data_IF_467812180658
#
_entry.id   IF_467812180658
#
_cell.length_a   1.000
_cell.length_b   1.000
_cell.length_c   1.000
_cell.angle_alpha   90.00
_cell.angle_beta   90.00
_cell.angle_gamma   90.00
#
_symmetry.space_group_name_H-M   'P 1'
#
loop_
_entity.id
_entity.type
_entity.pdbx_description
1 polymer ?
#
# COMPACT_ATOMS: atom_id res chain seq x y z
N UNK A 1 4.81 11.80 1.09
CA UNK A 1 3.61 11.32 2.11
C UNK A 1 2.34 12.13 2.25
N UNK A 2 2.24 13.36 1.88
CA UNK A 2 0.50 14.07 1.53
C UNK A 2 -0.04 13.77 0.53
N UNK A 3 0.17 13.09 -0.57
CA UNK A 3 -0.08 13.02 -1.43
C UNK A 3 -1.01 11.55 -1.60
N UNK A 4 -0.25 10.50 -1.20
CA UNK A 4 -0.41 8.80 -0.40
C UNK A 4 -1.45 9.24 1.03
N UNK A 5 -1.14 10.07 2.09
CA UNK A 5 -2.33 10.06 2.60
C UNK A 5 -4.06 10.83 2.07
N UNK A 6 -4.27 11.76 1.47
CA UNK A 6 -5.24 12.38 0.34
C UNK A 6 -5.78 11.32 -0.38
N UNK A 7 -4.94 10.27 -0.94
CA UNK A 7 -5.21 9.08 -2.02
C UNK A 7 -6.03 7.91 -0.86
N UNK A 8 -5.30 7.79 0.34
CA UNK A 8 -5.89 7.32 1.60
C UNK A 8 -7.14 7.41 2.06
N UNK A 9 -7.35 8.57 2.09
CA UNK A 9 -8.51 9.45 2.56
C UNK A 9 -9.69 8.48 1.66
N UNK A 10 -10.16 8.68 -0.01
CA UNK A 10 -10.84 8.49 -1.01
C UNK A 10 -10.32 6.66 -1.07
N UNK A 11 -9.65 6.07 -0.37
CA UNK A 11 -9.52 4.86 -0.71
C UNK A 11 -8.94 4.02 -2.33
N UNK A 12 -7.98 5.30 -2.46
CA UNK A 12 -7.57 5.31 -3.97
C UNK A 12 -6.01 4.95 -3.91
N UNK A 13 -5.26 4.59 -2.38
CA UNK A 13 -4.01 5.00 -2.44
C UNK A 13 -3.42 3.82 -3.47
N UNK A 14 -4.07 2.57 -3.79
CA UNK A 14 -3.54 1.35 -4.68
C UNK A 14 -3.26 2.18 -5.97
N UNK A 15 -3.97 2.79 -6.62
CA UNK A 15 -4.38 3.44 -7.87
C UNK A 15 -2.88 4.68 -7.89
N UNK A 16 -3.01 5.27 -6.89
CA UNK A 16 -1.79 6.22 -6.85
C UNK A 16 -0.34 5.00 -7.05
N UNK A 17 -0.10 4.05 -6.03
CA UNK A 17 1.19 3.50 -6.30
C UNK A 17 1.18 2.61 -7.37
N UNK A 18 -0.02 1.79 -7.86
CA UNK A 18 -0.05 1.54 -9.58
C UNK A 18 0.38 2.78 -10.15
N UNK A 19 0.52 3.42 -10.50
CA UNK A 19 1.37 4.42 -11.53
C UNK A 19 2.92 4.41 -11.25
N UNK A 20 3.47 3.54 -10.86
CA UNK A 20 4.81 3.60 -10.43
C UNK A 20 5.61 4.58 -9.56
N UNK A 21 6.70 4.69 -9.84
CA UNK A 21 7.86 5.79 -8.92
C UNK A 21 8.50 6.72 -10.04
N UNK A 22 8.46 8.09 -10.00
CA UNK A 22 9.12 9.23 -10.83
C UNK A 22 10.31 9.06 -10.62
N UNK A 23 11.42 8.80 -11.17
CA UNK A 23 12.81 9.09 -11.29
C UNK A 23 13.94 8.81 -9.60
N UNK A 24 13.15 10.41 -9.30
CA UNK A 24 13.34 10.77 -8.18
C UNK A 24 12.75 10.49 -6.84
N UNK A 25 12.00 9.82 -7.07
CA UNK A 25 11.11 9.15 -5.83
C UNK A 25 11.29 8.24 -4.81
N UNK A 26 11.76 8.84 -3.77
CA UNK A 26 12.33 7.02 -2.47
C UNK A 26 12.05 5.84 -2.34
N UNK A 27 12.75 5.22 -2.78
CA UNK A 27 12.39 3.39 -2.42
C UNK A 27 10.90 3.46 -2.22
N UNK A 28 9.98 2.57 -2.48
CA UNK A 28 8.90 2.26 -2.10
C UNK A 28 8.84 2.03 -0.06
N UNK A 29 9.99 1.10 -0.03
CA UNK A 29 10.03 0.57 1.24
C UNK A 29 10.32 1.71 2.83
N UNK A 30 11.23 3.15 2.14
CA UNK A 30 11.05 4.58 2.71
C UNK A 30 9.73 4.93 2.77
N UNK A 31 8.59 4.81 2.01
CA UNK A 31 7.32 5.28 1.96
C UNK A 31 6.65 4.93 2.80
N UNK A 32 6.48 5.75 4.64
CA UNK A 32 5.76 5.47 5.64
C UNK A 32 3.96 5.12 5.32
N UNK A 33 3.69 5.37 4.24
CA UNK A 33 2.12 5.05 4.26
C UNK A 33 2.30 4.12 3.03
N UNK A 34 3.11 3.27 2.77
CA UNK A 34 2.89 2.35 1.64
C UNK A 34 1.61 1.57 1.77
N UNK A 35 1.61 0.72 2.77
CA UNK A 35 0.97 -0.40 3.57
C UNK A 35 -0.31 -0.22 3.01
N UNK A 36 -0.88 1.22 3.29
CA UNK A 36 -2.66 1.43 3.23
C UNK A 36 -2.95 1.18 1.88
N UNK A 37 -2.11 0.87 0.65
CA UNK A 37 -2.73 0.53 -0.41
C UNK A 37 -3.39 -0.59 -0.78
N UNK A 38 -3.28 -1.63 0.79
CA UNK A 38 -3.54 -2.94 0.76
C UNK A 38 -5.23 -2.83 1.01
N UNK A 39 -5.32 -1.81 2.14
CA UNK A 39 -6.51 -1.38 2.60
C UNK A 39 -7.56 -0.92 2.08
N UNK A 40 -7.24 -0.24 1.14
CA UNK A 40 -7.77 0.51 -0.13
C UNK A 40 -8.25 -0.12 -1.55
N UNK A 41 -7.48 -1.53 -1.23
CA UNK A 41 -7.97 -2.76 -2.67
C UNK A 41 -8.91 -3.76 -1.31
N UNK A 42 -9.05 -3.47 -0.41
CA UNK A 42 -10.04 -4.28 0.37
C UNK A 42 -11.44 -3.29 0.94
N UNK A 43 -11.09 -2.54 0.61
CA UNK A 43 -12.13 -1.47 1.14
C UNK A 43 -13.10 -1.42 -0.32
N UNK A 44 -12.66 -0.62 -1.63
CA UNK A 44 -13.13 -1.36 -3.00
C UNK A 44 -13.84 -2.38 -2.55
N UNK A 45 -13.33 -3.56 -2.53
CA UNK A 45 -13.82 -4.92 -2.57
C UNK A 45 -15.32 -4.88 -1.45
N UNK A 46 -15.16 -4.66 -0.18
CA UNK A 46 -16.38 -4.40 0.56
C UNK A 46 -17.33 -3.62 0.02
N UNK A 47 -17.02 -2.58 -0.91
CA UNK A 47 -18.20 -1.62 -1.48
C UNK A 47 -18.46 -2.21 -2.83
N UNK A 48 -17.78 -2.76 -3.43
CA UNK A 48 -18.40 -3.94 -4.75
C UNK A 48 -19.12 -4.88 -4.48
N UNK A 49 -18.54 -5.60 -3.26
CA UNK A 49 -18.89 -7.17 -3.25
C UNK A 49 -20.59 -7.46 -2.89
N UNK A 50 -20.74 -6.97 -1.95
CA UNK A 50 -22.54 -6.57 -1.54
C UNK A 50 -23.19 -6.62 -2.64
N UNK A 51 -22.87 -5.86 -3.35
CA UNK A 51 -23.67 -5.21 -4.71
C UNK A 51 -23.66 -6.40 -5.27
N UNK A 52 -22.61 -7.25 -5.67
CA UNK A 52 -22.69 -8.41 -6.43
C UNK A 52 -23.32 -9.27 -6.03
N UNK A 53 -23.26 -9.46 -5.04
CA UNK A 53 -23.79 -10.66 -3.88
C UNK A 53 -25.52 -10.65 -4.42
N UNK A 54 -25.56 -9.20 -3.95
CA UNK A 54 -27.45 -9.23 -4.49
C UNK A 54 -28.11 -10.09 -5.65
N UNK A 55 -27.33 -9.92 -7.07
CA UNK A 55 -27.74 -10.63 -7.74
C UNK A 55 -27.88 -12.22 -7.58
N UNK A 56 -27.55 -12.84 -6.88
CA UNK A 56 -27.50 -14.41 -6.60
C UNK A 56 -27.79 -14.28 -5.24
N UNK A 57 -27.90 -13.40 -4.46
CA UNK A 57 -28.04 -13.71 -2.89
C UNK A 57 -29.81 -14.39 -2.73
N UNK A 58 -30.55 -14.32 -3.58
CA UNK A 58 -31.88 -15.43 -3.58
C UNK A 58 -31.37 -16.66 -4.27
N UNK A 59 -30.70 -16.75 -5.03
CA UNK A 59 -30.91 -18.17 -5.63
C UNK A 59 -30.10 -19.60 -4.96
N UNK A 60 -29.58 -20.28 -5.50
CA UNK A 60 -29.04 -21.61 -4.79
C UNK A 60 -27.60 -21.50 -4.54
N UNK A 61 -27.22 -22.34 -3.22
CA UNK A 61 -25.59 -22.17 -3.40
C UNK A 61 -24.78 -22.52 -4.15
N UNK A 62 -25.36 -23.50 -5.20
CA UNK A 62 -24.91 -23.99 -6.43
C UNK A 62 -24.66 -22.88 -7.62
N UNK A 63 -25.92 -21.72 -7.77
CA UNK A 63 -25.51 -20.50 -8.47
C UNK A 63 -24.63 -20.01 -7.46
N UNK A 64 -24.82 -19.20 -6.61
CA UNK A 64 -23.90 -18.39 -5.90
C UNK A 64 -22.32 -19.01 -5.99
N UNK A 65 -22.29 -20.40 -5.88
CA UNK A 65 -20.80 -20.88 -6.27
C UNK A 65 -20.11 -20.47 -7.38
N UNK A 66 -21.01 -21.17 -8.43
CA UNK A 66 -20.64 -20.42 -10.27
C UNK A 66 -20.26 -19.42 -10.26
N UNK A 67 -21.44 -18.35 -9.94
CA UNK A 67 -20.88 -17.18 -9.80
C UNK A 67 -19.65 -16.49 -9.16
N UNK A 68 -19.25 -16.98 -7.95
CA UNK A 68 -17.89 -16.39 -6.95
C UNK A 68 -16.80 -16.81 -8.54
N UNK A 69 -17.52 -17.98 -8.47
CA UNK A 69 -16.21 -18.86 -9.31
C UNK A 69 -15.47 -18.37 -11.13
N UNK A 70 -16.62 -17.84 -11.16
CA UNK A 70 -16.86 -16.95 -12.66
C UNK A 70 -16.25 -15.97 -12.34
N UNK A 71 -16.30 -15.38 -11.17
CA UNK A 71 -15.41 -13.98 -10.90
C UNK A 71 -13.80 -14.13 -10.58
N UNK A 72 -13.43 -15.23 -9.77
CA UNK A 72 -12.74 -15.29 -9.60
C UNK A 72 -11.85 -15.88 -10.64
N UNK A 73 -12.40 -16.76 -11.76
CA UNK A 73 -11.64 -16.99 -13.50
C UNK A 73 -11.37 -15.65 -14.06
N UNK A 74 -12.38 -14.88 -13.61
CA UNK A 74 -12.24 -13.80 -14.46
C UNK A 74 -10.89 -12.53 -13.99
N UNK A 75 -11.30 -12.43 -12.78
CA UNK A 75 -9.91 -12.33 -11.84
C UNK A 75 -8.24 -13.20 -12.44
N UNK A 76 -8.47 -14.12 -12.46
CA UNK A 76 -7.27 -14.62 -12.69
C UNK A 76 -6.63 -14.42 -14.01
N UNK A 77 -7.93 -14.67 -15.27
CA UNK A 77 -7.98 -14.85 -16.50
C UNK A 77 -6.77 -12.93 -16.72
N UNK A 78 -7.66 -11.66 -15.95
CA UNK A 78 -6.94 -10.43 -16.20
C UNK A 78 -5.85 -10.17 -15.75
N UNK A 79 -4.90 -11.33 -15.04
CA UNK A 79 -3.43 -11.39 -14.53
C UNK A 79 -2.70 -11.81 -15.52
N UNK A 80 -3.17 -12.28 -16.80
CA UNK A 80 -2.19 -12.12 -18.09
C UNK A 80 -2.76 -11.39 -19.10
N UNK A 81 -3.24 -10.34 -18.64
CA UNK A 81 -3.26 -9.06 -19.57
C UNK A 81 -2.37 -8.32 -19.11
N UNK A 82 -1.58 -8.05 -19.98
CA UNK A 82 -0.18 -6.45 -20.43
C UNK A 82 -1.12 -5.17 -19.58
N UNK A 83 -0.34 -4.76 -18.81
CA UNK A 83 -0.81 -3.29 -17.95
C UNK A 83 0.57 -2.39 -18.17
N UNK A 84 -0.18 -1.57 -17.97
CA UNK A 84 0.91 -0.48 -18.47
C UNK A 84 1.14 0.01 -16.34
N UNK A 85 0.23 -0.11 -15.49
CA UNK A 85 0.21 0.27 -14.53
C UNK A 85 0.39 -1.30 -13.59
N UNK A 86 1.19 -0.97 -12.62
CA UNK A 86 1.95 -1.69 -12.19
C UNK A 86 1.12 -3.09 -11.40
N UNK A 87 0.46 -4.30 -11.47
CA UNK A 87 -0.45 -5.07 -11.62
C UNK A 87 -0.54 -5.56 -9.94
N UNK A 88 0.74 -5.37 -8.84
CA UNK A 88 0.57 -5.96 -8.02
C UNK A 88 0.03 -4.92 -7.16
N UNK A 89 -0.53 -3.52 -7.82
CA UNK A 89 -1.12 -2.60 -6.80
C UNK A 89 -2.98 -3.10 -7.05
N UNK A 90 -3.37 -3.62 -8.20
CA UNK A 90 -4.85 -3.35 -9.03
C UNK A 90 -5.36 -4.44 -8.35
N UNK A 91 -6.80 -4.06 -7.99
CA UNK A 91 -7.80 -4.49 -7.28
C UNK A 91 -8.36 -5.50 -8.07
N UNK A 92 -8.71 -5.53 -8.63
CA UNK A 92 -9.79 -6.01 -9.65
C UNK A 92 -8.49 -7.75 -10.42
N UNK A 93 -7.09 -7.68 -9.83
CA UNK A 93 -5.98 -9.14 -10.48
C UNK A 93 -6.08 -9.37 -8.98
N UNK A 94 -6.42 -9.24 -7.62
CA UNK A 94 -6.18 -9.23 -6.30
C UNK A 94 -7.27 -10.14 -5.74
N UNK A 95 -8.70 -9.75 -6.55
CA UNK A 95 -9.81 -9.44 -6.22
C UNK A 95 -10.53 -11.74 -5.96
N UNK A 96 -9.33 -12.28 -6.95
CA UNK A 96 -9.47 -13.97 -6.59
C UNK A 96 -9.21 -14.27 -4.94
N UNK A 97 -7.91 -13.58 -4.20
CA UNK A 97 -7.31 -13.59 -3.33
C UNK A 97 -8.98 -13.68 -2.16
N UNK A 98 -9.75 -12.82 -2.30
CA UNK A 98 -10.74 -12.62 -1.57
C UNK A 98 -12.06 -13.76 -1.69
N UNK A 99 -12.18 -13.75 -2.83
CA UNK A 99 -13.12 -14.41 -3.43
C UNK A 99 -13.12 -16.02 -3.17
N UNK A 100 -11.78 -16.60 -2.97
CA UNK A 100 -11.32 -18.14 -2.63
C UNK A 100 -11.91 -17.73 -1.28
N UNK A 101 -11.85 -16.80 -0.06
CA UNK A 101 -12.57 -16.87 0.75
C UNK A 101 -14.19 -17.05 1.17
N UNK A 102 -14.73 -16.21 0.30
CA UNK A 102 -16.17 -16.19 -0.45
C UNK A 102 -16.82 -17.68 -0.79
N UNK A 103 -16.17 -18.06 -1.75
CA UNK A 103 -16.09 -19.47 -2.24
C UNK A 103 -15.69 -20.47 -1.39
N UNK A 104 -14.84 -20.16 -0.28
CA UNK A 104 -14.82 -21.62 0.73
C UNK A 104 -16.18 -21.46 2.00
N UNK A 105 -16.53 -20.35 2.05
CA UNK A 105 -17.68 -19.90 3.10
C UNK A 105 -19.15 -20.58 2.21
N UNK A 106 -19.40 -20.16 1.09
CA UNK A 106 -20.16 -20.83 0.42
C UNK A 106 -20.20 -22.25 0.30
N UNK A 107 -19.05 -22.58 0.11
CA UNK A 107 -18.97 -24.60 -0.33
C UNK A 107 -19.48 -25.22 1.07
N UNK A 108 -18.79 -24.31 2.63
CA UNK A 108 -19.02 -25.17 3.56
C UNK A 108 -20.21 -25.07 4.50
N UNK A 109 -21.37 -23.97 3.60
CA UNK A 109 -22.60 -23.80 4.22
C UNK A 109 -23.28 -25.08 2.94
N UNK A 110 -22.81 -24.87 2.20
CA UNK A 110 -23.80 -26.55 1.30
C UNK A 110 -23.20 -27.60 1.45
N UNK A 111 -21.84 -27.97 2.07
CA UNK A 111 -21.50 -29.18 3.04
C UNK A 111 -22.71 -29.15 3.97
N UNK A 112 -22.87 -28.23 5.30
CA UNK A 112 -24.01 -28.46 6.41
C UNK A 112 -24.87 -28.37 6.00
N UNK A 113 -25.59 -27.74 4.87
CA UNK A 113 -26.97 -28.09 4.32
C UNK A 113 -27.24 -29.60 4.27
N UNK A 114 -25.96 -30.30 3.55
CA UNK A 114 -26.90 -31.93 2.66
C UNK A 114 -25.67 -32.74 4.41
N UNK A 115 -25.62 -32.33 5.54
CA UNK A 115 -24.71 -33.17 6.42
C UNK A 115 -23.86 -33.99 5.68
N UNK A 116 -22.78 -33.62 5.08
CA UNK A 116 -21.47 -33.96 4.63
C UNK A 116 -20.50 -33.45 5.50
N UNK A 117 -20.21 -34.59 6.73
CA UNK A 117 -18.84 -34.41 7.97
C UNK A 117 -17.89 -35.55 7.00
N UNK A 118 -17.44 -35.33 5.55
CA UNK A 118 -16.01 -36.08 5.23
C UNK A 118 -14.90 -35.75 5.90
N UNK A 119 -15.27 -34.15 6.37
CA UNK A 119 -13.86 -33.47 6.78
C UNK A 119 -13.29 -33.80 8.53
N UNK A 120 -14.31 -34.30 9.16
CA UNK A 120 -13.73 -34.70 10.21
C UNK A 120 -12.71 -35.91 10.34
N UNK A 121 -13.06 -36.82 9.41
CA UNK A 121 -11.55 -37.74 9.08
C UNK A 121 -10.09 -37.17 9.20
N UNK A 122 -10.23 -36.12 8.21
CA UNK A 122 -9.15 -35.39 7.70
C UNK A 122 -9.08 -34.53 8.11
N UNK A 123 -9.24 -33.98 9.45
CA UNK A 123 -9.05 -32.57 9.86
C UNK A 123 -7.85 -32.54 10.43
N UNK A 124 -7.15 -33.31 11.01
CA UNK A 124 -6.05 -33.41 11.61
C UNK A 124 -4.79 -32.97 10.74
N UNK A 125 -4.82 -33.83 9.68
CA UNK A 125 -3.54 -34.57 8.87
C UNK A 125 -3.99 -32.84 7.71
N UNK A 126 -5.14 -32.54 7.42
CA UNK A 126 -5.54 -30.93 6.33
C UNK A 126 -5.53 -30.24 6.66
N UNK A 127 -5.41 -30.08 8.48
CA UNK A 127 -4.92 -28.62 8.96
C UNK A 127 -3.60 -28.48 8.95
N UNK A 128 -2.16 -29.72 9.14
CA UNK A 128 -1.15 -29.82 9.66
C UNK A 128 -0.54 -29.37 7.93
N UNK A 129 -1.35 -30.24 7.13
CA UNK A 129 -0.95 -30.16 5.42
C UNK A 129 -0.51 -28.74 5.17
N UNK A 130 -2.22 -28.27 5.81
CA UNK A 130 -2.26 -26.17 5.16
C UNK A 130 -1.17 -25.72 5.87
N UNK A 131 -1.11 -25.46 7.42
CA UNK A 131 -0.11 -24.95 8.04
C UNK A 131 1.19 -25.18 7.08
N UNK A 132 1.57 -26.44 6.44
CA UNK A 132 3.01 -26.29 5.82
C UNK A 132 2.98 -26.13 4.75
N UNK A 133 2.13 -25.81 3.77
CA UNK A 133 2.01 -25.35 2.71
C UNK A 133 2.33 -23.61 2.61
N UNK A 134 1.47 -23.04 4.03
CA UNK A 134 2.00 -21.85 4.51
C UNK A 134 3.43 -21.37 4.76
N UNK A 135 3.79 -22.67 5.70
CA UNK A 135 5.19 -22.32 6.11
C UNK A 135 6.12 -22.33 5.04
N UNK A 136 6.15 -22.88 3.94
CA UNK A 136 6.19 -23.26 2.70
C UNK A 136 6.74 -22.46 1.75
N UNK A 137 5.06 -20.91 1.33
CA UNK A 137 5.13 -20.59 1.08
C UNK A 137 5.69 -18.72 1.71
N UNK A 138 5.83 -19.01 3.06
CA UNK A 138 6.52 -18.26 3.75
C UNK A 138 8.30 -18.04 3.42
N UNK A 139 8.98 -18.76 3.10
CA UNK A 139 10.10 -19.15 2.58
C UNK A 139 10.33 -19.19 1.26
N UNK A 140 9.75 -19.84 0.33
CA UNK A 140 9.80 -19.73 -0.77
C UNK A 140 9.08 -18.33 -1.75
N UNK A 141 7.99 -17.88 -0.96
CA UNK A 141 7.87 -16.93 -2.33
C UNK A 141 8.67 -15.30 -1.60
N UNK A 142 9.41 -15.23 -3.32
CA UNK A 142 9.68 -13.85 -3.01
C UNK A 142 9.21 -12.63 -3.64
N UNK A 143 10.34 -11.30 -3.80
CA UNK A 143 9.55 -10.06 -4.19
C UNK A 143 9.36 -10.82 -6.09
N UNK A 144 10.57 -11.70 -6.53
CA UNK A 144 10.76 -12.05 -8.18
C UNK A 144 9.99 -13.44 -8.20
N UNK A 145 8.28 -13.17 -7.57
CA UNK A 145 7.94 -14.86 -7.53
C UNK A 145 6.53 -14.55 -9.17
N UNK A 146 7.10 -15.08 -9.80
CA UNK A 146 6.54 -15.44 -11.29
C UNK A 146 5.14 -15.54 -11.14
N UNK A 147 4.56 -14.41 -11.94
CA UNK A 147 2.54 -15.14 -12.12
C UNK A 147 1.86 -13.83 -10.91
N UNK A 148 2.66 -13.81 -10.06
CA UNK A 148 2.14 -12.87 -8.76
C UNK A 148 2.12 -11.03 -8.87
N UNK A 149 0.68 -10.63 -8.72
CA UNK A 149 -0.60 -11.14 -8.11
C UNK A 149 -1.61 -11.97 -9.34
N UNK A 150 -1.88 -12.98 -9.03
CA UNK A 150 -2.68 -13.90 -10.79
C UNK A 150 -2.40 -15.41 -9.91
N UNK A 151 -1.96 -16.53 -10.55
CA UNK A 151 -2.01 -17.87 -10.71
C UNK A 151 -1.12 -18.39 -8.94
N UNK A 152 -0.13 -17.67 -9.25
CA UNK A 152 0.67 -17.64 -8.02
C UNK A 152 -0.20 -17.00 -6.51
N UNK A 153 -0.68 -16.60 -6.49
CA UNK A 153 -1.85 -16.15 -5.16
C UNK A 153 -2.59 -17.46 -4.65
N UNK A 154 -3.00 -18.32 -5.74
CA UNK A 154 -3.76 -19.30 -5.11
C UNK A 154 -3.06 -20.47 -4.30
N UNK A 155 -1.70 -20.47 -4.51
CA UNK A 155 -1.28 -21.51 -3.47
C UNK A 155 -1.52 -21.36 -2.06
N UNK A 156 -1.22 -19.69 -1.79
CA UNK A 156 -1.17 -19.41 -0.43
C UNK A 156 -2.90 -19.62 0.42
N UNK A 157 -3.59 -18.67 -1.04
CA UNK A 157 -5.23 -18.34 -0.41
C UNK A 157 -6.09 -19.90 -0.56
N UNK A 158 -5.63 -21.17 -1.46
CA UNK A 158 -6.25 -22.43 -1.24
C UNK A 158 -5.46 -23.04 0.63
N UNK A 159 -4.17 -23.11 0.42
CA UNK A 159 -3.99 -23.64 1.79
C UNK A 159 -4.85 -22.81 2.92
N UNK A 160 -5.09 -21.52 2.96
CA UNK A 160 -5.86 -20.85 4.00
C UNK A 160 -7.03 -21.58 3.93
N UNK A 161 -7.57 -21.54 2.72
CA UNK A 161 -8.87 -22.13 2.68
C UNK A 161 -8.82 -23.13 3.03
N UNK A 162 -8.17 -24.20 2.87
CA UNK A 162 -8.19 -25.95 3.69
C UNK A 162 -8.17 -25.61 5.10
N UNK A 163 -6.94 -24.52 5.71
CA UNK A 163 -6.88 -24.45 6.96
C UNK A 163 -8.45 -24.07 7.56
N UNK A 164 -8.52 -23.39 6.93
CA UNK A 164 -10.19 -22.80 8.07
C UNK A 164 -11.33 -23.87 7.62
N UNK A 165 -11.48 -24.77 6.73
CA UNK A 165 -12.42 -25.36 6.50
C UNK A 165 -12.11 -26.70 7.60
N UNK A 166 -10.35 -27.11 7.57
CA UNK A 166 -10.25 -28.15 8.28
C UNK A 166 -10.45 -27.78 10.14
N UNK A 167 -10.21 -26.58 10.17
CA UNK A 167 -10.01 -26.05 11.46
C UNK A 167 -11.82 -25.63 12.15
N UNK A 168 -12.93 -25.57 11.07
CA UNK A 168 -14.04 -26.17 11.69
C UNK A 168 -14.15 -27.18 12.74
N UNK A 169 -13.67 -28.67 12.45
CA UNK A 169 -13.61 -29.60 12.92
C UNK A 169 -12.71 -29.86 14.33
N UNK A 170 -12.99 -31.01 15.42
CA UNK A 170 -11.72 -30.75 16.52
C UNK A 170 -10.85 -31.47 15.90
N UNK A 171 -9.53 -30.84 16.18
CA UNK A 171 -8.19 -31.57 16.07
C UNK A 171 -6.84 -30.96 16.93
N UNK A 172 -6.01 -31.57 17.49
CA UNK A 172 -4.97 -31.15 17.88
C UNK A 172 -4.28 -29.54 17.77
N UNK A 173 -4.36 -29.06 16.84
CA UNK A 173 -3.43 -27.83 15.71
C UNK A 173 -4.62 -26.68 16.19
N UNK A 174 -6.17 -27.30 15.91
CA UNK A 174 -7.46 -26.14 16.45
C UNK A 174 -6.98 -25.52 17.64
N UNK A 175 -6.58 -25.93 18.95
CA UNK A 175 -6.11 -26.09 20.36
C UNK A 175 -4.90 -24.71 20.03
N UNK A 176 -4.17 -24.58 19.77
CA UNK A 176 -2.91 -23.74 18.89
C UNK A 176 -3.86 -22.47 18.96
N UNK A 177 -4.98 -22.26 17.43
CA UNK A 177 -5.34 -21.29 17.12
C UNK A 177 -6.17 -20.91 18.31
N UNK A 178 -6.76 -21.63 19.16
CA UNK A 178 -7.81 -21.17 19.95
C UNK A 178 -7.34 -20.62 21.38
N UNK A 179 -5.47 -20.22 21.34
CA UNK A 179 -5.27 -20.44 22.58
C UNK A 179 -4.91 -18.61 22.83
N UNK A 180 -4.98 -18.10 24.16
CA UNK A 180 -5.28 -17.06 24.64
C UNK A 180 -4.52 -15.85 23.42
N UNK A 181 -3.23 -16.11 23.73
CA UNK A 181 -2.15 -15.42 23.01
C UNK A 181 -1.97 -15.45 21.45
N UNK A 182 -2.57 -16.41 20.89
CA UNK A 182 -2.79 -16.02 19.35
C UNK A 182 -3.91 -15.90 19.21
N UNK A 183 -5.18 -15.89 19.68
CA UNK A 183 -6.18 -14.94 19.60
C UNK A 183 -6.19 -13.85 20.03
N UNK A 184 -5.61 -12.95 20.94
CA UNK A 184 -4.90 -11.95 21.10
C UNK A 184 -4.10 -11.24 20.64
N UNK A 185 -3.66 -11.74 19.59
CA UNK A 185 -2.96 -11.55 18.53
C UNK A 185 -3.49 -10.99 17.13
N UNK A 186 -4.19 -12.02 17.17
CA UNK A 186 -5.53 -11.56 16.25
C UNK A 186 -6.28 -10.33 15.83
N UNK A 187 -6.82 -10.30 17.57
CA UNK A 187 -7.68 -9.15 17.65
C UNK A 187 -6.86 -7.83 17.44
N UNK A 188 -5.29 -7.53 17.70
CA UNK A 188 -4.97 -6.31 17.51
C UNK A 188 -4.19 -6.62 16.18
N UNK A 189 -4.62 -7.21 15.32
CA UNK A 189 -3.67 -7.76 14.15
C UNK A 189 -4.40 -6.51 13.16
N UNK A 190 -5.03 -5.82 13.26
CA UNK A 190 -5.13 -4.72 12.42
C UNK A 190 -4.51 -3.32 12.61
N UNK A 191 -4.36 -3.27 13.85
CA UNK A 191 -4.04 -2.35 14.92
C UNK A 191 -2.09 -2.48 14.35
N UNK A 192 -1.59 -3.64 14.66
CA UNK A 192 -0.34 -3.48 14.07
C UNK A 192 -0.07 -3.84 12.65
N UNK A 193 -0.88 -4.24 11.75
CA UNK A 193 -0.80 -3.91 10.32
C UNK A 193 -0.76 -2.31 9.97
N UNK A 194 -1.44 -1.66 10.96
CA UNK A 194 -1.14 -0.08 10.93
C UNK A 194 -0.02 0.20 11.63
N UNK A 195 1.06 0.09 12.39
CA UNK A 195 1.48 0.29 13.19
C UNK A 195 3.26 -0.38 13.00
N UNK A 196 3.41 -1.21 11.85
CA UNK A 196 4.47 -2.04 11.98
C UNK A 196 5.23 -1.14 10.59
N UNK A 197 4.68 -0.77 9.72
CA UNK A 197 4.75 0.10 8.28
C UNK A 197 5.50 1.38 8.74
N UNK A 198 4.85 1.99 9.16
CA UNK A 198 5.68 3.40 9.17
C UNK A 198 6.62 3.57 10.13
N UNK A 199 6.81 2.56 11.13
CA UNK A 199 8.11 2.48 11.67
C UNK A 199 9.28 2.04 11.47
N UNK A 200 8.67 0.64 10.68
CA UNK A 200 9.99 0.27 9.42
C UNK A 200 10.55 1.07 8.76
N UNK A 201 9.73 1.72 8.01
CA UNK A 201 9.94 2.95 6.94
C UNK A 201 10.28 3.58 7.55
N UNK A 202 10.21 4.54 8.60
CA UNK A 202 11.61 5.56 9.09
C UNK A 202 12.70 4.92 9.60
N UNK A 203 13.00 3.74 9.78
CA UNK A 203 13.73 2.97 10.07
C UNK A 203 14.90 2.92 9.30
N UNK A 204 14.09 2.27 8.06
CA UNK A 204 15.05 2.38 6.57
C UNK A 204 15.17 3.82 5.64
N UNK A 205 14.35 4.79 6.32
CA UNK A 205 14.94 6.06 6.00
C UNK A 205 15.86 7.12 6.77
N UNK A 206 16.22 6.38 7.91
CA UNK A 206 17.58 7.04 8.52
C UNK A 206 19.06 5.87 7.92
N UNK A 207 18.46 4.90 7.53
CA UNK A 207 19.79 4.37 7.58
C UNK A 207 20.04 3.28 8.33
N UNK A 208 20.76 1.79 7.75
CA UNK A 208 21.24 1.01 8.93
C UNK A 208 22.53 1.11 9.74
N UNK A 209 23.29 1.99 8.50
CA UNK A 209 24.84 2.62 9.70
C UNK A 209 24.22 3.45 10.53
N UNK A 210 22.81 4.68 10.72
CA UNK A 210 23.17 5.33 11.77
C UNK A 210 22.41 5.03 12.79
N UNK A 211 21.57 3.54 12.65
CA UNK A 211 21.02 3.29 13.76
C UNK A 211 21.55 2.16 14.74
N UNK A 212 21.31 2.39 16.06
CA UNK A 212 21.59 1.23 16.97
C UNK A 212 21.88 -0.13 17.15
N UNK A 213 22.57 -0.92 17.82
CA UNK A 213 22.06 -2.65 17.04
C UNK A 213 20.62 -2.99 18.00
N UNK A 214 20.40 -2.05 18.73
CA UNK A 214 19.04 -2.06 19.39
C UNK A 214 18.09 -2.17 18.91
N UNK A 215 18.16 -1.50 17.18
CA UNK A 215 17.02 -0.89 16.59
C UNK A 215 15.76 -2.37 16.36
N UNK A 216 16.04 -2.98 16.09
CA UNK A 216 15.04 -4.05 15.60
C UNK A 216 13.85 -4.04 16.86
N UNK A 217 14.94 -4.56 17.85
CA UNK A 217 14.11 -4.63 19.30
C UNK A 217 13.41 -3.33 19.55
N UNK A 218 13.77 -2.09 19.40
CA UNK A 218 13.29 -1.41 19.68
C UNK A 218 11.77 -1.16 18.93
N UNK A 219 12.06 -1.20 17.41
CA UNK A 219 10.94 -1.29 16.48
C UNK A 219 9.63 -2.47 16.64
N UNK A 220 10.16 -3.39 17.15
CA UNK A 220 9.22 -4.66 17.92
C UNK A 220 8.25 -4.10 18.96
N UNK A 221 9.00 -3.50 19.75
CA UNK A 221 8.47 -2.76 21.18
C UNK A 221 7.44 -1.49 20.98
N UNK A 222 7.95 -0.49 20.12
CA UNK A 222 7.28 0.63 19.38
C UNK A 222 5.67 -0.05 18.70
N UNK A 223 5.85 -1.07 17.75
CA UNK A 223 5.17 -1.26 17.02
C UNK A 223 3.57 -1.78 17.99
N UNK A 224 4.03 -2.73 18.95
CA UNK A 224 3.09 -3.63 19.99
C UNK A 224 2.41 -2.13 21.06
N UNK A 225 3.35 -1.34 21.29
CA UNK A 225 3.15 -0.49 22.06
C UNK A 225 2.12 0.54 21.47
N UNK A 226 2.43 0.85 20.00
CA UNK A 226 1.54 1.93 19.50
C UNK A 226 0.35 1.07 19.03
N UNK A 227 0.35 -0.29 18.16
CA UNK A 227 -0.97 -0.65 18.06
C UNK A 227 -1.67 -1.38 19.42
N UNK A 228 -1.29 -1.79 20.46
CA UNK A 228 -2.03 -1.92 21.61
C UNK A 228 -2.56 -0.38 22.68
N UNK A 229 -2.67 0.52 22.18
CA UNK A 229 -2.66 2.10 22.47
C UNK A 229 -3.92 2.28 21.34
N UNK A 230 -3.65 1.88 19.88
CA UNK A 230 -4.60 2.30 18.89
C UNK A 230 -5.64 0.63 18.69
N UNK A 231 -5.55 0.55 19.35
CA UNK A 231 -6.66 -1.16 19.76
C UNK A 231 -7.49 -0.52 20.79
N UNK A 232 -7.00 0.08 21.97
CA UNK A 232 -7.69 -0.19 22.85
C UNK A 232 -8.50 1.53 23.12
N UNK A 233 -7.45 2.53 22.26
CA UNK A 233 -8.05 3.47 22.16
C UNK A 233 -9.20 4.25 21.13
N UNK A 234 -8.53 3.48 20.20
CA UNK A 234 -9.23 3.78 18.80
C UNK A 234 -10.02 2.81 18.54
N UNK A 235 -9.87 1.60 18.56
CA UNK A 235 -10.43 0.24 17.30
C UNK A 235 -11.74 -0.16 18.61
N UNK A 236 -11.09 -0.20 19.55
CA UNK A 236 -12.25 -1.03 20.35
C UNK A 236 -13.35 0.12 20.48
N UNK A 237 -13.32 1.29 20.83
CA UNK A 237 -14.24 1.85 20.60
C UNK A 237 -15.30 2.00 19.47
N UNK A 238 -14.69 2.57 18.04
CA UNK A 238 -15.19 2.83 16.88
C UNK A 238 -15.79 1.36 16.38
N UNK A 239 -15.47 0.31 17.13
CA UNK A 239 -15.86 -1.20 16.91
C UNK A 239 -17.37 -1.51 17.73
N UNK A 240 -17.52 -0.53 19.10
CA UNK A 240 -18.85 -0.65 19.95
C UNK A 240 -19.43 0.62 19.34
N UNK A 241 -19.60 1.24 18.27
CA UNK A 241 -19.79 2.24 18.24
C UNK A 241 -21.29 2.47 17.45
N UNK A 242 -22.38 3.09 18.71
CA UNK A 242 -23.84 3.01 17.81
C UNK A 242 -24.47 4.35 17.38
N UNK A 243 -24.20 5.08 16.86
CA UNK A 243 -24.27 6.23 16.61
C UNK A 243 -24.44 6.57 14.86
N UNK A 244 -25.58 7.45 15.12
CA UNK A 244 -26.44 7.44 13.55
C UNK A 244 -25.21 7.66 12.33
N UNK A 245 -25.89 6.82 10.92
CA UNK A 245 -25.22 7.19 10.20
C UNK A 245 -24.70 8.59 9.91
N UNK A 246 -25.13 9.79 10.29
CA UNK A 246 -24.75 10.82 10.19
C UNK A 246 -23.40 10.69 10.86
N UNK A 247 -23.96 10.89 12.47
CA UNK A 247 -22.40 10.61 13.01
C UNK A 247 -21.31 10.14 12.67
N UNK A 248 -21.90 8.59 12.21
CA UNK A 248 -20.23 7.79 11.63
C UNK A 248 -19.88 8.81 10.58
N UNK A 249 -20.50 9.26 9.55
CA UNK A 249 -19.82 10.40 8.38
C UNK A 249 -19.34 11.49 9.26
N UNK A 250 -19.75 12.07 9.97
CA UNK A 250 -19.10 13.18 10.64
C UNK A 250 -17.67 12.47 11.61
N UNK A 251 -17.90 11.72 12.69
CA UNK A 251 -17.09 12.00 13.15
C UNK A 251 -15.80 10.89 12.61
N UNK A 252 -15.93 9.80 11.89
CA UNK A 252 -15.15 9.16 11.38
C UNK A 252 -14.54 9.57 9.92
N UNK A 253 -15.09 9.73 9.14
CA UNK A 253 -14.82 10.82 8.11
C UNK A 253 -14.42 11.87 8.05
N UNK A 254 -15.76 12.61 8.67
CA UNK A 254 -15.15 13.99 7.78
C UNK A 254 -14.45 14.89 8.83
N UNK A 255 -14.48 14.42 10.04
CA UNK A 255 -13.66 14.95 11.19
C UNK A 255 -11.58 14.97 11.04
N UNK A 256 -11.95 13.79 10.53
CA UNK A 256 -10.27 12.99 10.74
C UNK A 256 -9.98 13.55 9.38
N UNK A 257 -10.47 13.83 8.12
CA UNK A 257 -10.35 14.63 6.64
C UNK A 257 -10.00 15.72 6.58
N UNK A 258 -10.96 16.51 7.51
CA UNK A 258 -10.86 17.81 7.56
C UNK A 258 -9.56 18.36 8.71
N UNK A 259 -8.98 17.39 9.95
CA UNK A 259 -7.83 17.40 10.59
C UNK A 259 -6.69 17.52 9.57
N UNK A 260 -6.68 16.22 8.68
CA UNK A 260 -5.46 15.88 8.21
C UNK A 260 -5.19 16.76 7.03
N UNK A 261 -6.70 17.30 6.34
CA UNK A 261 -6.39 18.53 5.27
C UNK A 261 -6.01 20.02 5.69
N UNK A 262 -6.21 20.36 6.46
CA UNK A 262 -6.00 21.53 7.40
C UNK A 262 -4.58 21.18 7.86
N UNK A 263 -3.79 19.95 8.81
CA UNK A 263 -3.18 20.21 8.95
C UNK A 263 -1.85 19.74 7.84
N UNK A 264 -2.13 19.32 6.66
CA UNK A 264 -1.58 18.85 5.54
C UNK A 264 -1.32 20.57 4.93
N UNK A 265 -2.26 21.23 4.75
CA UNK A 265 -2.26 23.05 4.49
C UNK A 265 -1.17 23.80 5.10
N UNK A 266 -1.67 23.24 6.47
CA UNK A 266 -0.55 24.76 7.17
C UNK A 266 0.68 23.88 7.58
N UNK A 267 0.97 22.91 7.33
CA UNK A 267 2.66 22.22 7.20
C UNK A 267 3.11 22.74 6.14
N UNK A 268 1.95 22.93 4.74
CA UNK A 268 2.64 23.47 4.00
C UNK A 268 2.78 25.10 3.52
N UNK A 269 2.64 25.12 4.36
CA UNK A 269 2.79 26.81 4.57
C UNK A 269 3.94 27.06 5.92
N UNK A 270 4.89 25.67 6.23
CA UNK A 270 5.49 26.48 7.41
C UNK A 270 6.75 27.19 6.62
N UNK A 271 7.14 27.95 7.80
CA UNK A 271 8.34 28.36 6.88
C UNK A 271 9.72 27.80 6.75
N UNK A 272 9.93 26.59 6.85
CA UNK A 272 11.06 26.00 6.46
C UNK A 272 10.72 25.32 5.52
N UNK A 273 9.31 24.98 5.04
CA UNK A 273 9.27 24.76 3.43
C UNK A 273 9.51 26.09 2.46
N UNK A 274 8.74 27.54 3.07
CA UNK A 274 9.03 28.38 2.40
C UNK A 274 11.12 28.59 2.23
N UNK A 275 11.66 27.95 3.27
CA UNK A 275 13.18 28.35 3.30
C UNK A 275 13.50 27.14 1.88
N UNK A 276 13.09 26.08 2.23
CA UNK A 276 13.25 24.88 0.73
C UNK A 276 12.94 25.80 -0.26
N UNK A 277 11.76 26.42 -0.80
CA UNK A 277 11.18 27.09 -1.84
C UNK A 277 12.10 28.10 -2.26
N UNK A 278 12.67 28.72 -1.09
CA UNK A 278 13.74 29.86 -1.20
C UNK A 278 14.86 29.71 -1.89
N UNK A 279 15.09 28.43 -1.43
CA UNK A 279 16.76 27.54 -1.19
C UNK A 279 16.80 27.40 -3.04
N UNK A 280 15.67 27.02 -3.70
CA UNK A 280 15.70 26.12 -5.32
C UNK A 280 15.71 25.09 -4.96
N UNK A 281 15.34 24.41 -4.05
CA UNK A 281 15.41 22.96 -3.53
C UNK A 281 14.13 22.13 -4.13
N UNK A 282 12.73 22.54 -4.34
CA UNK A 282 11.91 22.01 -4.97
C UNK A 282 11.86 22.54 -6.44
N UNK A 283 11.47 21.04 -7.03
CA UNK A 283 11.91 21.07 -8.40
C UNK A 283 10.49 21.69 -9.34
N UNK A 284 8.94 21.86 -8.61
CA UNK A 284 7.95 22.28 -9.52
C UNK A 284 7.99 23.62 -9.76
N UNK A 285 8.73 24.51 -9.04
CA UNK A 285 8.72 25.80 -9.23
C UNK A 285 9.87 26.49 -10.07
N UNK A 286 10.94 26.25 -9.61
CA UNK A 286 12.55 26.80 -10.07
C UNK A 286 12.61 25.74 -11.21
N UNK A 287 12.13 24.92 -11.40
CA UNK A 287 12.58 23.89 -12.49
C UNK A 287 12.50 24.58 -13.57
N UNK A 288 13.61 24.35 -14.74
CA UNK A 288 13.62 24.90 -16.04
C UNK A 288 13.23 23.39 -17.22
N UNK A 289 13.12 22.10 -16.79
CA UNK A 289 13.48 20.87 -17.34
C UNK A 289 12.05 20.80 -17.91
N UNK A 290 12.54 20.39 -19.52
CA UNK A 290 11.30 19.97 -20.27
C UNK A 290 10.44 21.45 -20.20
N UNK A 291 11.28 23.00 -19.93
CA UNK A 291 10.36 24.33 -19.82
C UNK A 291 11.40 25.23 -21.04
N UNK A 292 10.81 25.12 -21.98
CA UNK A 292 11.74 26.28 -22.55
C UNK A 292 10.87 27.68 -22.79
N UNK A 293 9.85 27.96 -21.86
CA UNK A 293 8.82 29.00 -21.99
C UNK A 293 9.09 30.01 -20.87
N UNK A 294 10.35 28.92 -20.00
CA UNK A 294 11.03 29.90 -18.85
C UNK A 294 12.41 30.56 -18.84
N UNK A 295 12.54 32.20 -18.40
CA UNK A 295 14.10 32.28 -18.61
C UNK A 295 14.76 31.89 -17.54
N UNK A 296 15.52 30.79 -17.89
CA UNK A 296 16.41 29.71 -17.25
C UNK A 296 17.66 30.27 -16.79
N UNK A 297 18.02 31.57 -16.15
CA UNK A 297 18.50 32.34 -16.01
C UNK A 297 19.28 32.22 -14.88
N UNK A 298 20.37 31.56 -14.66
CA UNK A 298 20.95 31.75 -12.71
C UNK A 298 22.26 32.08 -12.76
N UNK A 299 22.72 32.89 -11.64
CA UNK A 299 23.53 33.87 -10.86
C UNK A 299 23.35 35.22 -11.30
N UNK A 300 24.30 35.76 -11.80
CA UNK A 300 24.18 37.58 -11.95
C UNK A 300 23.23 38.00 -12.81
N UNK A 301 21.52 37.61 -12.86
CA UNK A 301 20.83 38.37 -13.97
C UNK A 301 20.76 39.52 -14.50
N UNK A 302 21.49 40.77 -13.91
CA UNK A 302 21.89 42.09 -14.80
C UNK A 302 22.74 41.50 -15.76
N UNK A 303 23.80 40.25 -15.79
CA UNK A 303 25.02 40.59 -16.86
C UNK A 303 24.10 39.41 -17.82
N UNK A 304 24.57 39.93 -18.99
CA UNK A 304 24.19 38.66 -20.11
C UNK A 304 25.03 37.03 -20.21
N UNK A 305 24.29 35.84 -19.98
CA UNK A 305 24.73 35.01 -19.90
C UNK A 305 26.13 34.49 -20.40
N UNK A 306 27.16 34.17 -19.79
CA UNK A 306 28.49 33.73 -20.57
C UNK A 306 28.86 31.99 -20.73
N UNK A 307 27.56 31.47 -19.68
CA UNK A 307 27.59 30.12 -19.66
C UNK A 307 25.88 29.35 -20.63
N UNK A 308 26.42 28.40 -21.49
CA UNK A 308 25.14 28.09 -21.91
C UNK A 308 25.04 26.17 -21.11
N UNK A 309 24.33 26.25 -20.40
CA UNK A 309 24.60 24.46 -19.31
C UNK A 309 23.32 23.54 -19.98
N UNK A 310 23.30 22.91 -20.80
CA UNK A 310 22.48 21.50 -21.47
C UNK A 310 23.04 20.45 -20.59
N UNK A 311 21.91 19.82 -20.82
CA UNK A 311 21.54 18.09 -20.15
C UNK A 311 20.44 18.15 -19.43
N UNK A 312 20.55 16.89 -18.84
CA UNK A 312 19.08 15.89 -18.27
C UNK A 312 18.72 16.92 -17.32
N UNK A 313 17.88 15.96 -16.23
CA UNK A 313 17.41 16.58 -14.98
C UNK A 313 18.25 16.80 -14.03
N UNK A 314 19.82 16.12 -14.49
CA UNK A 314 21.33 16.42 -13.28
C UNK A 314 21.52 17.61 -13.48
N UNK A 315 21.52 17.73 -15.02
CA UNK A 315 21.97 19.53 -14.91
C UNK A 315 21.04 20.65 -14.32
N UNK A 316 19.72 20.18 -14.57
CA UNK A 316 18.69 21.51 -13.68
C UNK A 316 18.90 21.37 -12.31
N UNK A 317 19.89 19.96 -11.52
CA UNK A 317 19.94 19.97 -10.02
C UNK A 317 20.89 20.73 -9.99
N UNK A 318 21.89 21.13 -10.74
CA UNK A 318 22.90 22.14 -10.39
C UNK A 318 22.58 23.83 -10.38
N UNK A 319 20.96 24.26 -11.06
CA UNK A 319 20.97 25.36 -11.06
C UNK A 319 21.38 26.08 -9.16
N UNK A 320 21.12 25.85 -8.11
CA UNK A 320 21.58 26.32 -6.90
C UNK A 320 22.66 27.02 -7.17
N UNK A 321 23.96 25.61 -7.45
CA UNK A 321 24.69 25.82 -7.46
C UNK A 321 25.73 27.12 -8.74
N UNK A 322 24.97 26.86 -9.26
CA UNK A 322 24.83 27.96 -10.35
C UNK A 322 25.03 29.57 -10.13
N UNK A 323 24.01 29.41 -9.46
CA UNK A 323 22.93 30.63 -8.85
C UNK A 323 23.90 31.08 -8.01
N UNK A 324 24.26 30.58 -6.71
CA UNK A 324 24.97 30.79 -5.72
C UNK A 324 26.34 31.17 -6.65
N UNK A 325 27.23 30.42 -6.89
CA UNK A 325 28.72 31.02 -7.66
C UNK A 325 28.36 31.94 -8.61
N UNK A 326 27.82 32.35 -9.29
CA UNK A 326 27.28 33.16 -10.44
C UNK A 326 26.60 33.92 -9.79
N UNK A 327 26.52 34.30 -8.87
CA UNK A 327 25.81 36.07 -7.89
C UNK A 327 27.39 36.15 -7.20
N UNK A 328 28.19 35.33 -6.70
CA UNK A 328 29.19 35.41 -6.20
C UNK A 328 30.36 35.89 -6.73
N UNK A 329 30.34 35.06 -7.97
CA UNK A 329 31.72 35.83 -9.08
C UNK A 329 31.44 36.78 -10.09
N UNK A 330 30.08 37.22 -10.60
CA UNK A 330 29.69 38.18 -11.15
C UNK A 330 29.05 37.61 -12.59
N UNK A 331 28.65 36.36 -12.91
CA UNK A 331 28.42 35.77 -13.96
C UNK A 331 27.06 35.19 -14.03
N UNK A 332 26.42 34.83 -15.37
CA UNK A 332 25.51 34.42 -15.50
C UNK A 332 25.49 32.82 -16.35
N UNK A 333 24.69 31.85 -15.99
CA UNK A 333 24.24 30.81 -16.85
C UNK A 333 22.77 30.81 -16.97
N UNK A 334 22.53 30.50 -18.59
CA UNK A 334 21.47 29.98 -19.20
C UNK A 334 21.67 28.24 -18.85
N UNK A 335 20.27 27.75 -18.44
CA UNK A 335 20.19 26.38 -18.21
C UNK A 335 19.27 25.86 -19.24
N UNK A 336 19.34 24.84 -20.08
CA UNK A 336 18.48 24.54 -21.04
C UNK A 336 18.39 22.98 -20.55
N UNK A 337 17.40 22.27 -20.19
CA UNK A 337 17.22 20.45 -19.77
C UNK A 337 16.48 20.39 -20.16
N UNK A 338 16.05 18.80 -20.82
CA UNK A 338 15.20 17.76 -21.23
C UNK A 338 15.14 16.47 -21.10
N UNK A 339 14.22 15.84 -20.88
CA UNK A 339 14.64 14.18 -20.63
C UNK A 339 14.94 13.56 -21.96
N UNK A 340 15.56 12.64 -21.29
CA UNK A 340 16.00 11.37 -22.50
C UNK A 340 17.50 11.93 -23.27
N UNK A 341 18.57 12.14 -23.10
CA UNK A 341 19.83 12.42 -23.77
C UNK A 341 19.61 13.35 -25.20
N UNK A 342 18.06 14.28 -24.61
CA UNK A 342 17.99 15.00 -26.21
C UNK A 342 18.69 16.02 -27.12
N UNK A 343 20.27 15.83 -26.57
CA UNK A 343 20.81 17.00 -26.93
C UNK A 343 22.47 15.92 -26.93
N UNK A 344 22.20 14.82 -27.53
CA UNK A 344 23.39 13.89 -27.98
C UNK A 344 22.58 13.20 -29.17
N UNK A 345 23.39 12.71 -30.25
CA UNK A 345 23.06 12.08 -31.72
C UNK A 345 23.53 10.88 -31.52
N UNK A 346 22.14 10.22 -31.22
CA UNK A 346 22.67 8.42 -31.07
C UNK A 346 23.52 7.89 -31.89
#
# INVERSE_FOLDING_TARGET
>A
MWKSALTALGFASNLYFARGKDYFDPAQEEKPLLHIWSLSVEEQFYFVFPILLLLVARKSLRVQFGFLAALCALSLAASFIPSALDKYYLPHLRACELLIGSLTAVWMRYRQQRNLAVGKRYAAVGALFSACILSACLFAYSEQTAYFPGPAALIPCLAVAALIYFNHYEHPLKKFFQWKITVAAGLISYSLYLWHWPILAFMRYIGPDNLPPYSPAAAIVLTLAFSLISYHCIEKPFKKWKGSFAQSVLWIYALPMLILGAGSFFAMRLPFMAQYDRLGLTRSNTSCHNNTGKQCLWGDTEKQPELLVLGDSHADHYKTFFDAVGKKEKWSATMVSADACAYVEG
#
